data_IF_489862762323
#
_entry.id   IF_489862762323
#
_cell.length_a   1.000
_cell.length_b   1.000
_cell.length_c   1.000
_cell.angle_alpha   90.00
_cell.angle_beta   90.00
_cell.angle_gamma   90.00
#
_symmetry.space_group_name_H-M   'P 1'
#
loop_
_entity.id
_entity.type
_entity.pdbx_description
1 polymer ?
#
# COMPACT_ATOMS: atom_id res chain seq x y z
N UNK A 1 16.66 10.27 7.48
CA UNK A 1 16.62 10.78 6.87
C UNK A 1 15.89 11.39 8.09
N UNK A 2 15.23 13.32 8.00
CA UNK A 2 14.28 13.42 9.19
C UNK A 2 12.83 13.19 8.35
N UNK A 3 11.71 13.07 9.14
CA UNK A 3 10.68 12.57 8.22
C UNK A 3 9.76 13.65 7.81
N UNK A 4 9.84 15.12 7.91
CA UNK A 4 9.87 16.26 7.30
C UNK A 4 10.49 16.25 5.78
N UNK A 5 11.82 16.02 6.06
CA UNK A 5 12.92 16.20 4.42
C UNK A 5 12.09 14.73 3.85
N UNK A 6 12.19 13.89 4.30
CA UNK A 6 11.92 12.56 3.36
C UNK A 6 9.81 13.20 3.23
N UNK A 7 9.02 13.47 3.89
CA UNK A 7 7.86 14.44 3.20
C UNK A 7 8.00 15.15 1.69
N UNK A 8 9.10 15.99 1.85
CA UNK A 8 9.67 16.56 0.47
C UNK A 8 10.02 16.02 -0.35
N UNK A 9 10.61 14.91 0.19
CA UNK A 9 11.72 13.97 -1.56
C UNK A 9 10.09 13.14 -1.78
N UNK A 10 8.96 13.00 -1.51
CA UNK A 10 7.89 11.82 -1.79
C UNK A 10 7.07 12.80 -2.35
N UNK A 11 7.05 14.26 -1.95
CA UNK A 11 6.20 15.26 -3.01
C UNK A 11 6.61 14.99 -4.34
N UNK A 12 8.10 15.42 -4.51
CA UNK A 12 9.00 15.53 -5.23
C UNK A 12 8.83 14.36 -6.70
N UNK A 13 9.02 13.03 -6.09
CA UNK A 13 8.00 11.36 -6.60
C UNK A 13 6.77 11.57 -7.30
N UNK A 14 6.25 12.44 -6.29
CA UNK A 14 4.01 12.52 -7.08
C UNK A 14 4.48 13.21 -7.89
N UNK A 15 4.94 14.13 -7.88
CA UNK A 15 4.78 15.34 -9.37
C UNK A 15 5.80 14.46 -10.11
N UNK A 16 6.29 13.91 -10.30
CA UNK A 16 7.25 13.28 -11.49
C UNK A 16 6.11 12.42 -11.71
N UNK A 17 5.50 11.24 -10.87
CA UNK A 17 4.51 10.01 -11.25
C UNK A 17 3.16 11.24 -11.90
N UNK A 18 2.92 11.91 -11.37
CA UNK A 18 1.56 12.80 -11.84
C UNK A 18 2.13 13.27 -13.39
N UNK A 19 2.99 13.39 -13.97
CA UNK A 19 3.74 13.50 -14.96
C UNK A 19 3.23 12.76 -16.23
N UNK A 20 3.17 11.20 -15.43
CA UNK A 20 2.86 10.24 -16.22
C UNK A 20 1.39 10.24 -16.80
N UNK A 21 0.12 10.82 -16.20
CA UNK A 21 -0.58 11.85 -16.76
C UNK A 21 -1.21 12.35 -17.72
N UNK A 22 -0.09 13.01 -18.01
CA UNK A 22 -0.12 13.71 -19.52
C UNK A 22 -0.10 13.00 -20.99
N UNK A 23 0.96 12.05 -20.50
CA UNK A 23 1.24 10.61 -21.89
C UNK A 23 0.31 9.74 -21.98
N UNK A 24 0.08 10.19 -23.50
CA UNK A 24 -1.16 9.56 -24.40
C UNK A 24 -0.64 8.09 -24.04
N UNK A 25 0.36 7.95 -23.87
CA UNK A 25 1.09 6.20 -24.17
C UNK A 25 0.81 5.51 -22.69
N UNK A 26 0.61 6.43 -21.35
CA UNK A 26 0.50 5.47 -20.01
C UNK A 26 -0.85 5.35 -20.15
N UNK A 27 -1.04 4.42 -19.44
CA UNK A 27 -2.38 3.52 -19.16
C UNK A 27 -2.64 3.09 -17.75
N UNK A 28 -3.78 3.99 -16.90
CA UNK A 28 -3.92 3.28 -15.65
C UNK A 28 -4.15 2.39 -15.44
N UNK A 29 -3.82 1.89 -14.44
CA UNK A 29 -4.72 0.52 -13.70
C UNK A 29 -6.09 0.45 -14.31
N UNK A 30 -7.00 -0.22 -14.06
CA UNK A 30 -8.61 0.09 -14.50
C UNK A 30 -9.77 0.13 -13.31
N UNK A 31 -9.13 0.04 -11.86
CA UNK A 31 -9.27 0.40 -10.96
C UNK A 31 -9.34 1.90 -10.50
N UNK A 32 -8.04 2.65 -11.15
CA UNK A 32 -7.21 4.05 -10.37
C UNK A 32 -7.65 4.67 -11.58
N UNK A 33 -8.27 4.91 -12.90
CA UNK A 33 -8.10 5.44 -13.66
C UNK A 33 -9.08 6.41 -13.77
N UNK A 34 -10.29 6.06 -13.09
CA UNK A 34 -11.63 7.69 -12.72
C UNK A 34 -10.80 8.76 -11.78
N UNK A 35 -9.71 8.48 -10.72
CA UNK A 35 -8.99 9.13 -9.82
C UNK A 35 -7.90 9.55 -10.33
N UNK A 36 -7.61 8.83 -11.27
CA UNK A 36 -5.91 9.12 -12.04
C UNK A 36 -4.88 8.49 -10.85
N UNK A 37 -4.64 7.96 -10.08
CA UNK A 37 -4.50 7.34 -8.98
C UNK A 37 -2.59 6.76 -9.65
N UNK A 38 -1.81 7.09 -9.68
CA UNK A 38 -0.41 6.23 -10.32
C UNK A 38 0.50 5.81 -9.20
N UNK A 39 0.00 6.19 -7.98
CA UNK A 39 0.84 5.36 -6.65
C UNK A 39 -0.02 5.71 -5.11
N UNK A 40 0.62 4.96 -4.07
CA UNK A 40 -0.37 5.31 -2.70
C UNK A 40 1.58 5.28 -1.85
N UNK A 41 1.49 6.09 -1.27
CA UNK A 41 2.93 5.94 -0.44
C UNK A 41 2.54 6.11 1.25
N UNK A 42 2.96 5.35 2.13
CA UNK A 42 3.40 5.68 3.72
C UNK A 42 4.24 5.70 4.22
N UNK A 43 4.81 6.20 4.83
CA UNK A 43 6.27 6.41 5.09
C UNK A 43 6.92 5.54 4.06
N UNK A 44 7.64 4.83 4.44
CA UNK A 44 9.07 3.86 3.48
C UNK A 44 8.11 2.81 2.78
N UNK A 45 6.61 1.92 2.74
CA UNK A 45 5.84 1.96 1.47
C UNK A 45 5.36 2.61 0.45
N UNK A 46 5.72 2.07 -0.67
CA UNK A 46 5.55 2.57 -1.55
C UNK A 46 4.81 1.63 -2.81
N UNK A 47 3.73 1.98 -3.20
CA UNK A 47 2.53 0.99 -4.22
C UNK A 47 2.65 2.19 -5.55
N UNK A 48 2.86 1.00 -6.45
CA UNK A 48 2.48 1.66 -8.11
C UNK A 48 1.65 0.97 -9.03
N UNK A 49 0.67 1.88 -9.24
CA UNK A 49 0.19 1.40 -10.34
C UNK A 49 -0.18 2.20 -11.64
N UNK A 50 -0.11 1.09 -12.24
CA UNK A 50 -0.49 1.18 -13.95
C UNK A 50 -1.16 -0.33 -15.08
N UNK A 51 -1.55 -0.05 -15.63
CA UNK A 51 -2.24 -1.06 -16.79
C UNK A 51 -1.03 -1.86 -16.79
N UNK A 52 -1.35 -3.58 -17.15
CA UNK A 52 -0.48 -4.38 -16.81
C UNK A 52 -0.06 -5.08 -18.09
N UNK A 53 0.78 -3.66 -18.86
CA UNK A 53 1.14 -3.55 -20.54
C UNK A 53 2.43 -3.05 -19.93
N UNK A 54 3.33 -3.50 -21.08
CA UNK A 54 4.81 -3.46 -21.13
C UNK A 54 5.38 -2.10 -21.16
N UNK A 55 4.23 -1.21 -21.78
CA UNK A 55 4.88 0.24 -22.24
C UNK A 55 4.31 1.19 -20.64
N UNK A 56 3.22 1.01 -20.20
CA UNK A 56 3.24 1.68 -19.16
C UNK A 56 3.94 1.24 -17.86
N UNK A 57 4.27 0.20 -17.60
CA UNK A 57 4.68 -0.19 -16.56
C UNK A 57 6.47 -0.22 -16.95
N UNK A 58 6.84 -0.35 -17.96
CA UNK A 58 8.40 0.51 -17.67
C UNK A 58 8.49 2.18 -17.86
N UNK A 59 7.39 2.98 -17.91
CA UNK A 59 7.40 4.19 -18.15
C UNK A 59 7.31 4.95 -16.40
N UNK A 60 6.64 3.78 -15.84
CA UNK A 60 6.18 4.24 -14.27
C UNK A 60 7.64 4.00 -13.47
N UNK A 61 7.93 2.49 -13.87
CA UNK A 61 9.45 2.23 -13.52
C UNK A 61 10.57 3.49 -14.19
N UNK A 62 10.68 3.79 -15.14
CA UNK A 62 11.56 5.26 -15.54
C UNK A 62 11.19 6.54 -14.94
N UNK A 63 9.90 6.63 -14.24
CA UNK A 63 9.57 7.79 -14.07
C UNK A 63 10.27 7.55 -12.09
N UNK A 64 10.28 6.67 -11.17
CA UNK A 64 10.52 6.47 -10.60
C UNK A 64 12.18 5.88 -10.19
N UNK A 65 13.11 5.69 -11.33
CA UNK A 65 14.33 5.31 -11.64
C UNK A 65 14.47 7.11 -11.75
N UNK A 66 14.53 7.40 -12.58
CA UNK A 66 14.74 9.56 -12.52
C UNK A 66 14.92 9.80 -11.45
N UNK A 67 13.59 9.76 -10.57
CA UNK A 67 13.24 10.26 -8.71
C UNK A 67 14.79 9.88 -8.43
N UNK A 68 14.93 8.46 -8.35
CA UNK A 68 15.46 7.37 -7.44
C UNK A 68 17.37 8.30 -8.11
N UNK A 69 17.89 8.57 -9.15
CA UNK A 69 18.96 9.22 -9.61
C UNK A 69 18.86 10.42 -8.77
N UNK A 70 17.78 11.47 -8.88
CA UNK A 70 18.19 12.30 -8.49
C UNK A 70 17.99 12.99 -6.61
N UNK A 71 17.08 12.22 -5.90
CA UNK A 71 17.04 12.19 -4.81
C UNK A 71 18.10 10.89 -3.87
N UNK A 72 18.60 10.27 -4.75
CA UNK A 72 19.10 9.06 -4.08
C UNK A 72 18.59 8.21 -3.38
N UNK A 73 17.30 8.04 -3.60
CA UNK A 73 16.26 7.22 -2.64
C UNK A 73 15.56 6.17 -3.55
N UNK A 74 16.49 4.91 -3.23
CA UNK A 74 16.60 3.38 -4.09
C UNK A 74 15.48 2.97 -3.54
N UNK A 75 14.28 2.24 -4.02
CA UNK A 75 13.48 1.24 -4.31
C UNK A 75 14.69 -0.06 -3.57
N UNK A 76 14.34 -0.78 -2.35
CA UNK A 76 14.76 -1.91 -1.84
C UNK A 76 14.04 -3.18 -2.89
N UNK A 77 14.46 -3.74 -4.18
CA UNK A 77 14.71 -4.84 -5.02
C UNK A 77 14.34 -5.77 -4.22
N UNK A 78 14.76 -6.10 -2.87
CA UNK A 78 14.74 -8.00 -2.36
C UNK A 78 13.13 -7.93 -1.38
N UNK A 79 13.11 -6.47 -1.37
CA UNK A 79 11.54 -5.92 -0.59
C UNK A 79 10.53 -5.87 -1.24
N UNK A 80 10.65 -5.76 -2.73
CA UNK A 80 9.76 -4.94 -3.92
C UNK A 80 9.20 -6.25 -4.23
N UNK A 81 8.07 -6.46 -4.68
CA UNK A 81 7.29 -7.49 -5.37
C UNK A 81 6.49 -6.69 -6.80
N UNK A 82 6.53 -7.68 -7.87
CA UNK A 82 5.42 -7.01 -8.60
C UNK A 82 4.03 -7.87 -8.33
N UNK A 83 3.19 -7.43 -8.41
CA UNK A 83 1.63 -8.31 -8.75
C UNK A 83 0.76 -7.86 -10.60
N UNK A 84 0.40 -9.15 -10.99
CA UNK A 84 0.05 -8.84 -12.29
C UNK A 84 -1.08 -9.71 -12.09
N UNK A 85 -1.90 -9.36 -12.41
CA UNK A 85 -3.66 -9.94 -13.07
C UNK A 85 -4.42 -9.26 -13.96
N UNK A 86 -5.04 -10.48 -14.48
CA UNK A 86 -6.03 -9.84 -15.61
C UNK A 86 -5.76 -9.82 -16.97
N UNK A 87 -4.04 -10.34 -17.21
CA UNK A 87 -3.38 -10.71 -18.83
C UNK A 87 -3.18 -12.20 -19.04
N UNK A 88 -2.59 -12.43 -19.71
CA UNK A 88 -2.49 -13.89 -20.45
C UNK A 88 -0.60 -14.20 -19.96
N UNK A 89 -0.71 -15.61 -19.69
CA UNK A 89 0.54 -16.09 -19.41
C UNK A 89 1.71 -15.51 -20.38
N UNK A 90 1.59 -15.32 -21.71
CA UNK A 90 2.26 -14.34 -22.37
C UNK A 90 3.00 -13.13 -22.13
N UNK A 91 2.18 -12.42 -21.57
CA UNK A 91 2.30 -11.12 -21.64
C UNK A 91 3.05 -11.01 -20.02
N UNK A 92 2.29 -11.91 -19.03
CA UNK A 92 3.17 -11.98 -17.72
C UNK A 92 4.73 -12.45 -17.60
N UNK A 93 4.93 -13.50 -18.46
CA UNK A 93 6.29 -13.35 -19.10
C UNK A 93 7.45 -12.56 -19.15
N UNK A 94 6.68 -11.67 -20.48
CA UNK A 94 7.14 -10.74 -21.19
C UNK A 94 7.41 -9.32 -20.09
N UNK A 95 6.22 -9.40 -19.48
CA UNK A 95 6.83 -8.29 -18.31
C UNK A 95 7.35 -8.41 -16.89
N UNK A 96 7.33 -9.76 -16.43
CA UNK A 96 8.65 -10.55 -15.65
C UNK A 96 9.88 -10.58 -16.42
N UNK A 97 9.95 -10.91 -17.71
CA UNK A 97 11.46 -11.20 -18.38
C UNK A 97 11.99 -9.14 -18.59
N UNK A 98 10.97 -8.55 -18.80
CA UNK A 98 11.02 -7.15 -18.93
C UNK A 98 11.87 -6.61 -17.50
N UNK A 99 11.49 -7.10 -16.29
CA UNK A 99 11.39 -5.98 -15.50
C UNK A 99 11.95 -7.19 -13.76
N UNK A 100 13.21 -6.81 -13.79
CA UNK A 100 14.20 -7.87 -12.83
C UNK A 100 13.87 -7.38 -11.77
N UNK A 101 12.10 -7.65 -10.98
CA UNK A 101 11.36 -7.30 -9.55
C UNK A 101 10.52 -8.80 -9.74
N UNK A 102 10.82 -9.65 -8.50
CA UNK A 102 10.43 -10.51 -8.03
C UNK A 102 8.87 -11.00 -8.44
N UNK A 103 7.74 -11.60 -9.02
CA UNK A 103 6.74 -11.60 -8.81
C UNK A 103 5.99 -12.16 -7.70
N UNK A 104 5.13 -11.39 -7.28
CA UNK A 104 4.42 -11.59 -5.79
C UNK A 104 3.24 -12.36 -5.77
N UNK A 105 2.97 -13.32 -4.86
CA UNK A 105 1.89 -13.46 -4.73
C UNK A 105 0.50 -13.09 -3.94
N UNK A 106 -0.87 -13.15 -4.50
CA UNK A 106 -1.75 -13.05 -3.76
C UNK A 106 -2.65 -13.53 -2.73
N UNK A 107 -2.79 -13.08 -1.58
CA UNK A 107 -2.98 -12.07 -0.92
C UNK A 107 -1.92 -11.38 -0.35
N UNK A 108 -1.39 -10.29 -0.56
CA UNK A 108 0.23 -9.80 0.27
C UNK A 108 -0.59 -8.74 1.19
N UNK A 109 0.15 -8.27 1.93
CA UNK A 109 0.24 -7.52 3.65
C UNK A 109 0.71 -6.48 3.09
N UNK A 110 0.20 -4.63 3.06
CA UNK A 110 0.00 -4.00 3.14
C UNK A 110 -0.29 -3.22 4.49
N UNK A 111 0.75 -2.60 5.02
CA UNK A 111 0.27 -1.97 6.49
C UNK A 111 -0.08 -2.81 7.20
N UNK A 112 0.29 -4.02 7.35
CA UNK A 112 -0.48 -5.00 8.37
C UNK A 112 -1.93 -5.48 7.90
N UNK A 113 -2.57 -4.95 6.96
CA UNK A 113 -3.38 -5.42 6.24
C UNK A 113 -3.57 -5.92 5.11
N UNK A 114 -4.61 -7.32 4.70
CA UNK A 114 -3.93 -7.65 3.68
C UNK A 114 -5.16 -7.31 2.56
N UNK A 115 -4.23 -6.95 1.65
CA UNK A 115 -4.79 -6.55 0.09
C UNK A 115 -4.86 -7.98 -0.52
N UNK A 116 -6.53 -8.13 -0.36
CA UNK A 116 -7.16 -8.80 -0.80
C UNK A 116 -8.25 -8.39 -2.00
N UNK A 117 -8.33 -8.96 -2.96
CA UNK A 117 -9.18 -8.82 -4.41
C UNK A 117 -10.65 -8.85 -4.15
N UNK A 118 -10.97 -9.57 -2.84
CA UNK A 118 -12.32 -9.80 -2.62
C UNK A 118 -12.80 -8.82 -1.14
N UNK A 119 -13.95 -8.52 -0.70
CA UNK A 119 -14.43 -7.77 0.54
C UNK A 119 -13.54 -8.49 1.78
N UNK A 120 -13.26 -7.60 2.64
CA UNK A 120 -12.27 -8.34 3.60
C UNK A 120 -13.67 -9.37 4.63
N UNK A 121 -13.03 -10.47 4.33
CA UNK A 121 -14.07 -11.88 5.31
C UNK A 121 -13.89 -11.32 6.72
N UNK A 122 -14.67 -11.60 7.51
CA UNK A 122 -14.35 -11.25 8.97
C UNK A 122 -13.38 -11.86 9.41
N UNK A 123 -12.77 -13.51 9.00
CA UNK A 123 -11.55 -14.29 9.14
C UNK A 123 -10.39 -13.22 9.35
N UNK A 124 -10.27 -11.98 8.63
CA UNK A 124 -9.33 -11.20 8.04
C UNK A 124 -8.69 -10.41 8.98
N UNK A 125 -10.01 -10.36 10.23
CA UNK A 125 -10.29 -9.00 11.32
C UNK A 125 -9.53 -9.84 12.16
N UNK A 126 -10.10 -11.15 12.50
CA UNK A 126 -9.53 -12.05 13.29
C UNK A 126 -8.38 -11.60 14.49
N UNK A 127 -7.04 -11.82 13.78
CA UNK A 127 -5.61 -11.66 14.29
C UNK A 127 -5.63 -10.48 14.64
N UNK A 128 -6.48 -8.95 14.45
CA UNK A 128 -6.50 -7.67 14.81
C UNK A 128 -6.86 -7.60 16.26
N UNK A 129 -8.23 -8.08 15.85
CA UNK A 129 -9.17 -8.56 17.15
C UNK A 129 -8.25 -9.16 18.15
N UNK A 130 -7.78 -9.94 18.03
CA UNK A 130 -6.87 -10.84 18.92
C UNK A 130 -5.79 -10.16 19.56
N UNK A 131 -4.96 -9.38 18.74
CA UNK A 131 -4.13 -8.51 19.33
C UNK A 131 -4.58 -7.53 20.23
N UNK A 132 -5.68 -6.34 19.77
CA UNK A 132 -6.41 -6.04 20.85
C UNK A 132 -6.74 -6.34 22.11
N UNK A 133 -7.94 -7.65 22.03
CA UNK A 133 -7.94 -8.29 23.10
C UNK A 133 -6.80 -8.61 24.21
N UNK A 134 -5.89 -9.13 23.23
CA UNK A 134 -4.20 -9.40 23.89
C UNK A 134 -4.00 -8.31 24.70
N UNK A 135 -3.99 -7.11 23.98
CA UNK A 135 -3.55 -5.56 24.71
C UNK A 135 -4.37 -5.27 25.85
N UNK A 136 -5.40 -5.55 25.73
CA UNK A 136 -7.16 -5.15 26.85
C UNK A 136 -7.00 -6.17 27.72
N UNK A 137 -6.33 -7.45 27.54
CA UNK A 137 -6.16 -8.40 28.94
C UNK A 137 -4.94 -8.11 29.74
N UNK A 138 -4.27 -7.85 28.87
CA UNK A 138 -2.74 -6.92 29.36
C UNK A 138 -3.28 -5.58 30.49
N UNK A 139 -3.61 -4.95 30.13
CA UNK A 139 -4.40 -3.71 30.86
C UNK A 139 -5.17 -4.28 31.78
N UNK A 140 -6.26 -5.20 31.28
CA UNK A 140 -7.39 -5.43 32.89
C UNK A 140 -5.95 -5.98 33.92
N UNK A 141 -5.53 -6.63 33.84
CA UNK A 141 -4.12 -7.14 34.62
C UNK A 141 -3.72 -6.18 35.58
N UNK A 142 -3.78 -4.99 35.13
CA UNK A 142 -2.76 -3.75 35.78
C UNK A 142 -4.28 -3.55 36.74
N UNK A 143 -4.37 -2.79 37.96
CA UNK A 143 -5.15 -2.38 39.20
C UNK A 143 -6.19 -0.96 38.80
N UNK A 144 -6.76 -0.85 37.96
CA UNK A 144 -7.16 0.20 36.92
C UNK A 144 -8.45 0.00 37.98
N UNK A 145 -9.62 1.54 37.98
CA UNK A 145 -10.08 1.71 38.51
C UNK A 145 -11.64 0.95 37.80
N UNK A 146 -12.54 1.19 37.82
CA UNK A 146 -13.80 0.73 36.94
C UNK A 146 -13.80 1.61 35.90
N UNK A 147 -13.72 2.84 36.19
CA UNK A 147 -13.80 4.39 35.45
C UNK A 147 -12.85 4.27 34.33
N UNK A 148 -11.59 4.03 34.70
CA UNK A 148 -10.42 3.91 33.28
C UNK A 148 -10.96 2.58 33.04
N UNK A 149 -11.66 1.38 33.25
CA UNK A 149 -11.51 0.49 32.20
C UNK A 149 -12.39 0.40 31.52
N UNK A 150 -13.81 1.11 31.69
CA UNK A 150 -14.99 1.70 30.75
C UNK A 150 -14.44 2.74 29.68
N UNK A 151 -13.79 3.58 30.17
CA UNK A 151 -12.92 4.53 29.43
C UNK A 151 -12.05 4.03 28.46
N UNK A 152 -11.43 2.99 29.02
CA UNK A 152 -10.84 2.08 27.73
C UNK A 152 -11.30 1.34 26.81
N UNK A 153 -12.45 1.11 27.19
CA UNK A 153 -13.14 -0.25 26.39
C UNK A 153 -13.91 0.45 25.44
N UNK A 154 -14.34 2.24 26.15
CA UNK A 154 -14.98 2.90 24.60
C UNK A 154 -13.82 3.25 24.17
N UNK A 155 -12.67 4.17 24.10
CA UNK A 155 -12.02 4.28 23.51
C UNK A 155 -11.50 2.99 22.15
N UNK A 156 -10.94 2.20 22.70
CA UNK A 156 -10.77 0.90 21.58
C UNK A 156 -12.34 0.94 20.99
N UNK A 157 -13.17 0.92 21.27
CA UNK A 157 -14.28 0.35 20.20
C UNK A 157 -14.37 1.40 19.18
N UNK A 158 -14.34 2.70 19.87
CA UNK A 158 -14.42 4.17 18.84
C UNK A 158 -13.25 3.94 17.92
N UNK A 159 -11.88 3.36 18.57
CA UNK A 159 -11.05 3.47 17.61
C UNK A 159 -10.80 2.58 16.20
N UNK A 160 -11.55 1.07 16.76
CA UNK A 160 -11.65 0.09 15.96
C UNK A 160 -12.81 0.41 14.82
N UNK A 161 -14.28 1.20 15.14
CA UNK A 161 -15.49 2.03 14.64
C UNK A 161 -14.91 2.71 13.45
N UNK A 162 -13.67 3.89 13.72
CA UNK A 162 -13.67 4.40 12.94
C UNK A 162 -12.17 4.28 12.35
N UNK A 163 -11.70 3.36 12.30
CA UNK A 163 -10.69 2.50 11.44
C UNK A 163 -11.52 1.87 10.48
N UNK A 164 -12.57 0.95 11.00
CA UNK A 164 -13.32 0.29 9.85
C UNK A 164 -14.07 1.22 9.06
N UNK A 165 -14.65 1.94 9.87
CA UNK A 165 -15.23 3.06 8.50
C UNK A 165 -14.40 3.88 7.24
N UNK A 166 -13.17 3.70 7.43
CA UNK A 166 -12.26 4.30 6.63
C UNK A 166 -11.90 3.65 5.58
N UNK A 167 -12.04 2.23 5.97
CA UNK A 167 -11.83 1.10 5.02
C UNK A 167 -12.72 0.72 3.71
N UNK A 168 -14.03 1.22 4.53
CA UNK A 168 -15.48 0.80 3.50
C UNK A 168 -15.66 1.85 2.47
N UNK A 169 -14.79 2.45 2.14
CA UNK A 169 -15.00 3.95 1.30
C UNK A 169 -14.21 3.73 0.20
#
# INVERSE_FOLDING_TARGET
MSPFLFAIGMEYLTRHLQQLQTQTAFNFHPKCKKLAITHLMFADDLLMFSRADIQSVRMLLSAFHQFSVASSLEANLDKSNIYLGGISSTENAAILSAIHIPEGSFPFRYLGVPLATKNLAYNQCKPLIEKVVARAKTWIARNLTYAGRLQLVQTILLSMQSFWCQIEY
#
